data_IF_738506114116
#
_entry.id   IF_738506114116
#
_cell.length_a   1.000
_cell.length_b   1.000
_cell.length_c   1.000
_cell.angle_alpha   90.00
_cell.angle_beta   90.00
_cell.angle_gamma   90.00
#
_symmetry.space_group_name_H-M   'P 1'
#
loop_
_entity.id
_entity.type
_entity.pdbx_description
1 polymer ?
#
# COMPACT_ATOMS: atom_id res chain seq x y z
N UNK A 1 7.78 -14.11 -18.82
CA UNK A 1 7.26 -13.48 -17.85
C UNK A 1 8.67 -12.51 -17.03
N UNK A 2 8.77 -11.68 -17.37
CA UNK A 2 9.84 -11.00 -16.38
C UNK A 2 9.17 -11.29 -15.12
N UNK A 3 9.94 -12.14 -13.85
CA UNK A 3 9.45 -11.86 -12.78
C UNK A 3 10.72 -10.52 -11.83
N UNK A 4 9.71 -9.97 -11.41
CA UNK A 4 10.46 -8.83 -10.73
C UNK A 4 10.39 -9.05 -9.38
N UNK A 5 11.79 -8.92 -9.29
CA UNK A 5 12.09 -8.67 -7.11
C UNK A 5 11.31 -8.23 -6.70
N UNK A 6 10.94 -8.72 -5.14
CA UNK A 6 10.05 -8.38 -4.68
C UNK A 6 10.42 -6.61 -4.17
N UNK A 7 9.59 -5.78 -3.50
CA UNK A 7 9.73 -4.33 -3.02
C UNK A 7 10.56 -4.88 -1.85
N UNK A 8 11.60 -4.01 -1.53
CA UNK A 8 12.35 -3.69 -0.39
C UNK A 8 11.87 -2.87 0.50
N UNK A 9 10.72 -3.17 1.12
CA UNK A 9 9.92 -1.90 1.79
C UNK A 9 10.97 -1.42 2.98
N UNK A 10 11.89 -1.91 3.36
CA UNK A 10 12.72 -1.10 4.45
C UNK A 10 13.21 -0.08 3.61
N UNK A 11 13.64 -0.27 2.49
CA UNK A 11 14.83 0.60 2.09
C UNK A 11 13.36 2.09 1.26
N UNK A 12 12.14 1.57 1.18
CA UNK A 12 11.19 2.18 0.22
C UNK A 12 10.94 3.27 1.69
N UNK A 13 10.99 2.77 2.44
CA UNK A 13 10.72 3.79 4.10
C UNK A 13 11.80 4.46 4.10
N UNK A 14 13.28 3.64 4.17
CA UNK A 14 14.14 4.79 4.89
C UNK A 14 14.29 6.34 3.46
N UNK A 15 13.98 5.76 2.27
CA UNK A 15 14.14 6.72 1.14
C UNK A 15 12.56 8.15 1.18
N UNK A 16 11.68 7.29 1.96
CA UNK A 16 10.44 8.16 1.52
C UNK A 16 9.57 8.78 2.94
N UNK A 17 9.83 8.18 3.95
CA UNK A 17 8.93 8.61 5.47
C UNK A 17 9.63 9.25 6.08
N UNK A 18 9.70 11.11 6.21
CA UNK A 18 10.27 11.46 7.17
C UNK A 18 11.10 12.67 6.48
N UNK A 19 11.55 12.58 5.10
CA UNK A 19 11.49 13.36 3.89
C UNK A 19 10.84 14.69 3.64
N UNK A 20 10.04 15.46 4.61
CA UNK A 20 9.28 16.49 4.25
C UNK A 20 7.62 15.76 3.04
N UNK A 21 7.82 15.21 2.58
CA UNK A 21 6.77 14.58 1.76
C UNK A 21 5.51 13.92 1.86
N UNK A 22 5.18 14.31 3.72
CA UNK A 22 4.09 14.24 3.70
C UNK A 22 3.67 13.07 4.30
N UNK A 23 4.39 11.61 3.50
CA UNK A 23 4.57 10.56 3.96
C UNK A 23 4.67 9.94 5.51
N UNK A 24 3.64 9.07 6.19
CA UNK A 24 3.72 8.98 8.01
C UNK A 24 4.25 7.73 7.60
N UNK A 25 3.47 6.63 6.73
CA UNK A 25 3.47 4.86 7.38
C UNK A 25 3.47 4.49 5.58
N UNK A 26 4.48 3.76 4.91
CA UNK A 26 4.89 2.74 3.85
C UNK A 26 4.49 1.20 4.51
N UNK A 27 3.70 0.44 3.93
CA UNK A 27 3.21 -0.67 4.33
C UNK A 27 2.98 -1.52 2.54
N UNK A 28 4.23 -2.64 2.58
CA UNK A 28 4.18 -3.72 1.27
C UNK A 28 3.57 -5.21 1.65
N UNK A 29 2.26 -5.18 0.82
CA UNK A 29 1.59 -6.55 1.48
C UNK A 29 1.96 -7.43 0.30
N UNK A 30 2.48 -8.79 0.10
CA UNK A 30 2.41 -9.76 -1.05
C UNK A 30 1.44 -9.74 -1.28
N UNK A 31 0.12 -9.84 -1.21
CA UNK A 31 -1.03 -10.06 -1.45
C UNK A 31 -2.46 -9.44 -0.99
N UNK A 32 -3.11 -8.33 -2.11
CA UNK A 32 -4.91 -8.24 -0.99
C UNK A 32 -5.75 -7.86 -2.35
N UNK A 33 -7.24 -8.35 -2.00
CA UNK A 33 -7.95 -8.16 -2.87
C UNK A 33 -8.22 -6.52 -3.21
N UNK A 34 -7.98 -5.40 -2.14
CA UNK A 34 -7.60 -3.90 -2.94
C UNK A 34 -6.65 -3.34 -1.93
N UNK A 35 -5.83 -2.53 -2.04
CA UNK A 35 -5.22 -1.66 -1.25
C UNK A 35 -6.52 -0.66 -0.69
N UNK A 36 -7.13 -0.04 -1.73
CA UNK A 36 -8.31 0.66 -1.03
C UNK A 36 -8.77 0.30 -0.45
N UNK A 37 -9.42 -0.77 -0.20
CA UNK A 37 -10.66 -1.26 0.48
C UNK A 37 -9.95 -1.56 2.18
N UNK A 38 -8.44 -2.24 1.73
CA UNK A 38 -7.80 -2.34 3.32
C UNK A 38 -7.61 -0.98 4.26
N UNK A 39 -7.35 0.23 3.12
CA UNK A 39 -7.10 1.75 4.06
C UNK A 39 -8.24 2.44 4.04
N UNK A 40 -9.10 1.98 3.59
CA UNK A 40 -10.55 2.19 4.27
C UNK A 40 -10.97 1.43 5.47
N UNK A 41 -11.18 0.26 5.28
CA UNK A 41 -10.99 -1.06 6.54
C UNK A 41 -10.34 -0.08 7.96
N UNK A 42 -8.89 -0.06 7.44
CA UNK A 42 -8.21 0.44 8.76
C UNK A 42 -8.57 2.10 9.27
N UNK A 43 -9.03 3.05 8.32
CA UNK A 43 -9.86 4.16 9.14
C UNK A 43 -10.74 3.97 9.36
N UNK A 44 -11.72 2.86 9.25
CA UNK A 44 -12.55 2.38 9.79
C UNK A 44 -12.60 1.79 11.29
N UNK A 45 -11.49 1.09 11.20
CA UNK A 45 -11.14 0.77 12.58
C UNK A 45 -10.38 1.90 13.88
N UNK A 46 -10.58 3.24 13.37
CA UNK A 46 -9.88 4.74 14.28
C UNK A 46 -8.15 4.58 14.02
N UNK A 47 -7.77 3.46 12.84
CA UNK A 47 -6.11 4.31 12.50
C UNK A 47 -6.03 5.56 11.80
N UNK A 48 -5.73 6.59 11.89
CA UNK A 48 -4.95 7.60 10.80
C UNK A 48 -4.29 7.26 9.99
N UNK A 49 -4.84 7.16 8.69
CA UNK A 49 -4.52 6.64 7.46
C UNK A 49 -3.99 7.81 6.73
N UNK A 50 -3.89 8.73 7.42
CA UNK A 50 -3.59 10.19 6.38
C UNK A 50 -2.04 10.56 6.09
N UNK A 51 -1.46 10.42 4.99
CA UNK A 51 0.03 10.29 4.61
C UNK A 51 0.62 8.63 5.18
N UNK A 52 -0.78 7.55 4.69
CA UNK A 52 -0.25 6.33 4.47
C UNK A 52 -0.24 5.90 3.15
N UNK A 53 0.80 4.75 2.56
CA UNK A 53 0.83 4.43 1.49
C UNK A 53 1.15 2.89 1.76
N UNK A 54 0.28 2.26 0.93
CA UNK A 54 -0.28 0.75 1.23
C UNK A 54 0.42 0.26 -0.61
N UNK A 55 1.03 -0.17 -0.60
CA UNK A 55 1.36 -0.85 -1.69
C UNK A 55 1.10 -2.71 -1.68
N UNK A 56 0.72 -3.18 -2.93
CA UNK A 56 0.44 -4.85 -2.98
C UNK A 56 1.62 -5.51 -4.30
N UNK A 57 2.22 -6.24 -4.21
CA UNK A 57 3.05 -7.11 -5.54
C UNK A 57 1.57 -7.77 -6.20
N UNK A 58 0.67 -8.51 -5.54
CA UNK A 58 -0.26 -8.81 -6.28
C UNK A 58 -1.89 -8.06 -5.66
N UNK A 59 -2.28 -7.53 -6.67
CA UNK A 59 -3.58 -7.43 -6.70
C UNK A 59 -4.71 -8.27 -6.76
N UNK A 60 -5.73 -9.49 -6.63
CA UNK A 60 -6.28 -9.73 -7.13
C UNK A 60 -7.26 -9.21 -8.04
N UNK A 61 -8.11 -9.47 -9.12
CA UNK A 61 -8.36 -8.35 -10.04
C UNK A 61 -9.81 -8.49 -9.49
N UNK A 62 -10.21 -7.23 -9.32
CA UNK A 62 -11.68 -6.76 -8.33
C UNK A 62 -12.93 -7.44 -9.43
N UNK A 63 -13.68 -8.25 -9.53
CA UNK A 63 -14.65 -8.88 -10.32
C UNK A 63 -16.07 -7.55 -10.58
N UNK A 64 -14.95 -6.07 -10.82
CA UNK A 64 -16.76 -5.52 -11.35
C UNK A 64 -16.44 -3.89 -10.14
N UNK A 65 -15.96 -3.02 -10.83
CA UNK A 65 -17.19 -1.72 -11.36
C UNK A 65 -16.48 -0.99 -12.84
N UNK A 66 -17.68 -0.99 -13.71
CA UNK A 66 -17.30 -0.47 -14.95
C UNK A 66 -16.69 0.77 -14.93
N UNK A 67 -15.56 0.85 -16.02
CA UNK A 67 -15.41 2.21 -16.32
C UNK A 67 -16.08 3.00 -16.87
#
# INVERSE_FOLDING_TARGET
MIDSPPLDEAMLRAELIGTGLGWRRLDVVERTGSTNADLLARAAQGTDVAGSVLIAEHQTPTTGRKA
#
